data_IF_186972996586
#
_entry.id   IF_186972996586
#
_cell.length_a   1.000
_cell.length_b   1.000
_cell.length_c   1.000
_cell.angle_alpha   90.00
_cell.angle_beta   90.00
_cell.angle_gamma   90.00
#
_symmetry.space_group_name_H-M   'P 1'
#
loop_
_entity.id
_entity.type
_entity.pdbx_description
1 polymer ?
#
# COMPACT_ATOMS: atom_id res chain seq x y z
N UNK A 1 -13.62 7.08 4.13
CA UNK A 1 -14.46 6.50 3.93
C UNK A 1 -14.15 5.10 3.16
N UNK A 2 -14.46 3.89 3.69
CA UNK A 2 -13.88 2.83 2.43
C UNK A 2 -15.39 2.88 1.54
N UNK A 3 -14.40 2.83 0.06
CA UNK A 3 -15.32 2.42 -1.18
C UNK A 3 -16.06 1.64 -1.33
N UNK A 4 -16.28 0.18 -1.02
CA UNK A 4 -16.95 -1.19 -0.48
C UNK A 4 -17.93 -0.55 0.54
N UNK A 5 -17.88 -0.16 1.78
CA UNK A 5 -18.66 0.01 2.55
C UNK A 5 -20.02 1.60 2.54
N UNK A 6 -19.28 2.23 1.53
CA UNK A 6 -20.22 4.07 1.27
C UNK A 6 -20.88 3.37 -0.40
N UNK A 7 -20.55 2.42 -0.91
CA UNK A 7 -21.06 3.18 -2.12
C UNK A 7 -20.65 1.84 -3.35
N UNK A 8 -20.13 0.51 -2.72
CA UNK A 8 -19.84 -0.69 -3.11
C UNK A 8 -18.31 -0.45 -4.27
N UNK A 9 -18.58 0.43 -5.22
CA UNK A 9 -17.41 0.58 -5.83
C UNK A 9 -17.20 2.43 -6.23
N UNK A 10 -15.99 2.16 -6.90
CA UNK A 10 -15.41 3.90 -7.56
C UNK A 10 -16.70 4.63 -8.29
N UNK A 11 -17.02 3.83 -8.88
CA UNK A 11 -18.31 4.30 -9.66
C UNK A 11 -19.53 4.64 -9.14
N UNK A 12 -19.57 3.83 -8.21
CA UNK A 12 -21.10 4.15 -7.01
C UNK A 12 -20.77 5.29 -5.85
N UNK A 13 -18.77 5.93 -5.67
CA UNK A 13 -18.51 6.48 -5.63
C UNK A 13 -19.00 7.99 -6.06
N UNK A 14 -18.86 8.02 -7.52
CA UNK A 14 -19.54 9.05 -7.94
C UNK A 14 -20.85 9.68 -7.78
N UNK A 15 -21.71 8.51 -8.15
CA UNK A 15 -23.08 8.79 -8.15
C UNK A 15 -23.40 9.61 -7.04
N UNK A 16 -22.90 9.02 -5.62
CA UNK A 16 -23.21 9.83 -4.64
C UNK A 16 -22.52 11.34 -4.48
N UNK A 17 -22.04 11.73 -5.42
CA UNK A 17 -21.28 13.18 -5.25
C UNK A 17 -22.22 14.48 -5.04
N UNK A 18 -23.56 14.45 -5.17
CA UNK A 18 -24.49 15.22 -5.17
C UNK A 18 -24.94 14.87 -3.59
N UNK A 19 -24.98 13.96 -2.84
CA UNK A 19 -25.01 14.07 -1.95
C UNK A 19 -24.11 14.50 -1.04
N UNK A 20 -23.28 14.07 -1.35
CA UNK A 20 -21.85 14.30 0.22
C UNK A 20 -21.73 15.72 -0.22
N UNK A 21 -22.15 16.58 -1.29
CA UNK A 21 -21.82 18.32 -1.81
C UNK A 21 -23.09 18.51 -0.75
N UNK A 22 -24.30 18.40 -0.84
CA UNK A 22 -25.81 18.97 -0.19
C UNK A 22 -25.09 18.56 1.56
N UNK A 23 -24.11 17.63 1.97
CA UNK A 23 -23.57 17.47 3.05
C UNK A 23 -22.45 17.87 3.31
N UNK A 24 -22.05 19.24 2.41
CA UNK A 24 -21.19 20.02 2.48
C UNK A 24 -19.81 19.55 2.98
N UNK A 25 -19.58 18.64 1.96
CA UNK A 25 -18.30 17.97 2.02
C UNK A 25 -17.39 18.45 0.95
N UNK A 26 -16.38 18.96 1.11
CA UNK A 26 -15.46 19.82 -0.12
C UNK A 26 -13.97 19.00 0.22
N UNK A 27 -13.82 17.97 0.66
CA UNK A 27 -12.83 16.98 0.77
C UNK A 27 -13.19 15.49 1.32
N UNK A 28 -12.97 14.74 0.22
CA UNK A 28 -12.82 13.46 0.35
C UNK A 28 -11.76 12.27 0.49
N UNK A 29 -11.49 11.61 2.06
CA UNK A 29 -10.20 10.89 2.31
C UNK A 29 -11.23 8.93 1.57
N UNK A 30 -10.39 8.69 0.89
CA UNK A 30 -10.58 7.60 -0.15
C UNK A 30 -9.36 6.44 1.01
N UNK A 31 -9.92 5.13 2.11
CA UNK A 31 -9.29 4.28 2.60
C UNK A 31 -8.55 3.74 1.09
N UNK A 32 -7.36 2.64 1.53
CA UNK A 32 -6.67 1.95 0.98
C UNK A 32 -7.92 1.25 0.04
N UNK A 33 -7.01 1.38 -1.16
CA UNK A 33 -8.07 0.76 -2.80
C UNK A 33 -6.98 0.11 -3.68
N UNK A 34 -5.87 0.20 -3.49
CA UNK A 34 -5.17 -0.21 -4.34
C UNK A 34 -5.14 -1.73 -4.56
N UNK A 35 -4.33 -1.97 -5.61
CA UNK A 35 -4.94 -3.70 -5.54
C UNK A 35 -3.77 -4.29 -4.23
N UNK A 36 -4.12 -5.27 -3.78
CA UNK A 36 -4.08 -6.12 -2.62
C UNK A 36 -4.78 -8.06 -2.60
N UNK A 37 -3.83 -8.38 -2.26
CA UNK A 37 -3.89 -9.87 -1.93
C UNK A 37 -5.19 -10.29 -1.46
N UNK A 38 -6.03 -11.23 -1.83
CA UNK A 38 -7.08 -11.40 -1.18
C UNK A 38 -7.23 -12.28 0.04
N UNK A 39 -7.43 -11.88 1.27
CA UNK A 39 -7.39 -12.25 2.89
C UNK A 39 -6.11 -11.96 3.39
N UNK A 40 -5.18 -11.71 2.66
CA UNK A 40 -3.79 -10.86 3.26
C UNK A 40 -3.86 -9.48 3.42
N UNK A 41 -4.73 -8.56 2.99
CA UNK A 41 -4.74 -7.38 1.75
C UNK A 41 -4.45 -6.41 3.65
N UNK A 42 -4.73 -6.31 5.15
CA UNK A 42 -4.67 -5.77 6.34
C UNK A 42 -5.84 -4.57 5.78
N UNK A 43 -6.85 -4.67 5.30
CA UNK A 43 -7.67 -3.22 5.56
C UNK A 43 -7.33 -2.80 3.58
N UNK A 44 -6.60 -3.11 3.19
CA UNK A 44 -5.67 -2.42 1.62
C UNK A 44 -4.59 -1.95 2.14
N UNK A 45 -3.78 -2.15 3.24
CA UNK A 45 -2.37 -1.51 3.35
C UNK A 45 -1.65 -2.40 2.53
N UNK A 46 -1.47 -4.04 2.35
CA UNK A 46 -0.64 -4.52 1.82
C UNK A 46 -0.48 -4.68 0.20
N UNK A 47 0.06 -3.74 -0.37
CA UNK A 47 0.11 -3.52 -1.46
C UNK A 47 0.98 -3.91 -2.42
N UNK A 48 -0.24 -5.07 -3.63
CA UNK A 48 0.79 -5.78 -4.52
C UNK A 48 0.86 -4.88 -5.84
N UNK A 49 0.06 -3.65 -6.04
CA UNK A 49 0.13 -3.32 -7.34
C UNK A 49 -0.13 -1.54 -7.25
N UNK A 50 0.66 -0.94 -7.39
CA UNK A 50 0.53 1.09 -6.77
C UNK A 50 -0.47 1.30 -8.08
N UNK A 51 -0.03 0.17 -9.46
CA UNK A 51 -0.58 1.30 -10.82
C UNK A 51 -2.23 0.12 -10.71
N UNK A 52 -2.95 -0.59 -9.97
CA UNK A 52 -3.80 -1.33 -10.00
C UNK A 52 -4.78 -0.71 -8.82
N UNK A 53 -6.21 -0.90 -9.11
CA UNK A 53 -7.58 -0.95 -8.37
C UNK A 53 -7.70 -2.01 -7.89
N UNK A 54 -8.14 -2.48 -7.11
CA UNK A 54 -8.86 -3.64 -6.42
C UNK A 54 -10.11 -4.31 -7.13
N UNK A 55 -9.97 -5.19 -7.80
CA UNK A 55 -10.59 -5.66 -9.11
C UNK A 55 -12.20 -5.28 -8.58
N UNK A 56 -12.57 -5.60 -7.45
CA UNK A 56 -14.00 -5.08 -7.08
C UNK A 56 -14.36 -3.51 -6.61
N UNK A 57 -13.44 -2.90 -6.30
CA UNK A 57 -13.44 -1.36 -6.48
C UNK A 57 -13.19 -0.42 -7.49
N UNK A 58 -13.21 -1.15 -9.16
CA UNK A 58 -12.96 -0.70 -10.16
C UNK A 58 -11.59 -0.45 -10.90
N UNK A 59 -11.73 0.58 -11.30
CA UNK A 59 -10.04 0.21 -12.76
C UNK A 59 -9.46 1.94 -12.32
N UNK A 60 -8.45 2.35 -12.37
CA UNK A 60 -7.43 3.05 -12.62
C UNK A 60 -8.54 4.52 -13.56
N UNK A 61 -9.11 3.74 -14.28
CA UNK A 61 -9.81 5.39 -15.06
C UNK A 61 -11.08 5.62 -14.37
N UNK A 62 -11.69 4.35 -13.31
CA UNK A 62 -12.67 4.87 -12.46
C UNK A 62 -12.21 5.70 -11.69
N UNK A 63 -11.30 5.71 -11.49
CA UNK A 63 -10.56 6.67 -9.72
C UNK A 63 -10.15 7.66 -10.63
N UNK A 64 -9.96 8.45 -12.22
CA UNK A 64 -9.36 8.95 -12.75
C UNK A 64 -11.26 9.88 -13.42
N UNK A 65 -12.13 9.23 -13.35
CA UNK A 65 -13.27 9.87 -13.62
C UNK A 65 -14.04 10.25 -12.21
N UNK A 66 -13.44 9.36 -11.10
CA UNK A 66 -14.76 10.25 -9.57
C UNK A 66 -13.75 11.33 -9.49
N UNK A 67 -12.23 11.96 -9.78
CA UNK A 67 -11.46 12.82 -9.08
C UNK A 67 -11.79 14.02 -10.00
N UNK A 68 -12.18 13.87 -11.69
CA UNK A 68 -12.48 14.75 -12.32
C UNK A 68 -13.86 15.21 -11.77
N UNK A 69 -15.12 13.98 -11.52
CA UNK A 69 -16.05 14.73 -11.13
C UNK A 69 -15.89 15.18 -9.72
N UNK A 70 -15.38 15.26 -9.01
CA UNK A 70 -14.83 15.66 -7.71
C UNK A 70 -14.32 17.15 -7.57
N UNK A 71 -13.73 17.17 -8.32
CA UNK A 71 -12.85 18.40 -9.27
C UNK A 71 -13.99 19.45 -9.53
N UNK A 72 -14.78 19.04 -10.47
CA UNK A 72 -15.91 20.18 -11.15
C UNK A 72 -17.12 20.25 -10.25
N UNK A 73 -17.40 19.81 -8.84
CA UNK A 73 -17.63 20.06 -7.17
C UNK A 73 -16.81 20.88 -6.55
N UNK A 74 -15.86 21.25 -6.90
CA UNK A 74 -14.84 21.81 -5.87
C UNK A 74 -14.64 20.54 -4.64
N UNK A 75 -14.55 19.27 -4.58
CA UNK A 75 -14.05 18.61 -3.80
C UNK A 75 -12.08 18.06 -3.82
N UNK A 76 -11.98 18.07 -2.92
CA UNK A 76 -10.56 17.61 -2.76
C UNK A 76 -10.60 15.97 -2.28
N UNK A 77 -9.92 15.03 -3.40
CA UNK A 77 -9.52 14.12 -3.24
C UNK A 77 -8.24 13.25 -2.69
N UNK A 78 -7.90 12.83 -1.22
CA UNK A 78 -7.02 12.05 -0.49
C UNK A 78 -6.91 10.82 -0.58
N UNK A 79 -5.95 10.14 -0.45
CA UNK A 79 -5.47 9.04 -0.42
C UNK A 79 -4.40 8.61 0.31
N UNK A 80 -4.84 7.16 1.17
CA UNK A 80 -3.41 6.57 1.64
C UNK A 80 -2.64 6.18 0.61
N UNK A 81 -1.19 6.40 0.94
CA UNK A 81 -0.40 6.05 0.25
C UNK A 81 0.65 5.07 1.18
N UNK A 82 0.56 3.59 0.78
CA UNK A 82 1.52 2.98 1.70
C UNK A 82 3.27 3.24 0.68
N UNK A 83 3.69 3.87 1.81
CA UNK A 83 4.97 3.78 1.05
C UNK A 83 6.52 3.57 2.16
N UNK A 84 5.69 2.41 3.44
CA UNK A 84 6.74 1.83 3.97
C UNK A 84 7.04 0.41 4.17
N UNK A 85 5.87 -0.12 3.18
CA UNK A 85 6.25 -1.89 2.62
C UNK A 85 5.49 -1.63 1.69
N UNK A 86 5.58 -3.35 1.17
CA UNK A 86 4.49 -4.16 0.13
C UNK A 86 4.16 -5.10 0.36
N UNK A 87 3.02 -6.08 0.00
CA UNK A 87 2.94 -6.86 0.10
C UNK A 87 4.17 -8.42 -0.20
N UNK A 88 4.30 -9.09 0.16
CA UNK A 88 4.91 -10.47 -0.10
C UNK A 88 4.21 -10.64 -1.73
N UNK A 89 3.53 -10.05 -2.27
CA UNK A 89 2.76 -10.58 -3.69
C UNK A 89 3.21 -9.53 -4.33
N UNK A 90 3.79 -8.31 -4.14
CA UNK A 90 4.51 -7.70 -5.09
C UNK A 90 5.59 -8.04 -5.70
N UNK A 91 5.46 -7.83 -7.21
CA UNK A 91 6.51 -7.78 -8.16
C UNK A 91 7.77 -7.91 -7.17
N UNK A 92 8.58 -6.93 -6.65
CA UNK A 92 9.60 -6.69 -6.55
C UNK A 92 9.79 -7.85 -5.24
N UNK A 93 8.99 -8.17 -4.19
CA UNK A 93 8.99 -9.33 -3.01
C UNK A 93 8.95 -10.60 -4.17
N UNK A 94 8.05 -10.42 -4.64
CA UNK A 94 8.12 -12.30 -5.59
C UNK A 94 9.51 -12.37 -6.24
N UNK A 95 10.27 -11.48 -6.91
CA UNK A 95 11.73 -11.71 -7.43
C UNK A 95 12.50 -11.89 -6.28
N UNK A 96 12.75 -11.07 -5.00
CA UNK A 96 13.72 -10.77 -3.69
C UNK A 96 13.53 -12.30 -3.49
N UNK A 97 12.44 -13.04 -3.38
CA UNK A 97 11.96 -14.08 -2.96
C UNK A 97 12.54 -15.48 -3.47
N UNK A 98 12.41 -14.91 -4.52
CA UNK A 98 13.90 -16.00 -5.63
C UNK A 98 14.93 -16.01 -5.66
N UNK A 99 15.50 -15.00 -4.80
CA UNK A 99 17.03 -14.45 -4.68
C UNK A 99 17.89 -13.52 -5.69
N UNK A 100 16.71 -12.60 -6.30
CA UNK A 100 17.23 -11.87 -7.20
C UNK A 100 18.07 -10.62 -5.81
N UNK A 101 19.21 -10.48 -6.02
CA UNK A 101 20.00 -9.46 -5.24
C UNK A 101 19.84 -8.03 -5.29
N UNK A 102 19.23 -7.73 -6.45
CA UNK A 102 18.35 -6.61 -7.44
C UNK A 102 17.69 -6.23 -6.09
N UNK A 103 16.29 -6.96 -6.00
CA UNK A 103 14.87 -6.86 -5.71
C UNK A 103 15.34 -7.36 -4.26
N UNK A 104 16.34 -8.45 -3.80
CA UNK A 104 16.60 -8.17 -2.19
C UNK A 104 17.12 -6.84 -1.76
N UNK A 105 17.52 -6.40 -2.45
CA UNK A 105 18.44 -5.00 -2.14
C UNK A 105 17.49 -3.72 -1.35
N UNK A 106 16.10 -4.09 -2.23
CA UNK A 106 15.11 -3.09 -1.97
C UNK A 106 14.15 -3.59 -0.72
N UNK A 107 14.60 -4.53 0.02
CA UNK A 107 14.04 -4.72 1.57
C UNK A 107 15.05 -5.00 2.40
N UNK A 108 14.50 -4.93 3.58
CA UNK A 108 15.65 -5.86 4.45
C UNK A 108 15.95 -7.30 5.07
N UNK A 109 16.89 -8.15 4.35
CA UNK A 109 16.90 -8.95 4.60
C UNK A 109 18.43 -9.68 4.95
N UNK A 110 18.04 -10.80 5.68
CA UNK A 110 18.86 -11.46 6.56
C UNK A 110 19.14 -13.23 6.35
N UNK A 111 20.42 -13.57 6.75
CA UNK A 111 20.95 -14.89 6.37
C UNK A 111 20.48 -15.85 7.97
N UNK A 112 20.85 -14.85 8.90
CA UNK A 112 20.71 -15.41 10.22
C UNK A 112 19.59 -14.21 11.35
N UNK A 113 19.61 -14.70 12.64
CA UNK A 113 18.82 -13.55 12.89
C UNK A 113 19.51 -13.51 14.20
N UNK A 114 20.96 -12.88 13.82
CA UNK A 114 22.02 -12.38 14.81
C UNK A 114 21.79 -10.38 14.92
N UNK A 115 21.97 -9.86 13.20
CA UNK A 115 20.86 -8.75 13.51
C UNK A 115 19.87 -8.24 13.99
N UNK A 116 18.63 -9.08 13.03
CA UNK A 116 16.98 -9.03 13.70
C UNK A 116 17.41 -8.85 15.20
N UNK A 117 17.72 -9.96 16.39
CA UNK A 117 18.00 -10.16 17.19
C UNK A 117 18.23 -8.73 18.25
N UNK A 118 19.59 -7.39 17.33
CA UNK A 118 19.39 -6.12 18.20
C UNK A 118 18.26 -5.47 18.10
N UNK A 119 17.96 -5.52 16.85
CA UNK A 119 16.75 -4.44 15.99
C UNK A 119 15.70 -4.96 17.44
N UNK A 120 15.27 -6.23 17.08
CA UNK A 120 13.91 -6.72 18.45
C UNK A 120 14.48 -6.07 19.54
N UNK A 121 15.38 -5.81 20.06
CA UNK A 121 15.73 -4.96 21.49
C UNK A 121 15.28 -3.42 21.21
N UNK A 122 14.99 -2.65 20.23
CA UNK A 122 14.62 -1.37 20.40
C UNK A 122 13.84 -1.00 19.56
N UNK A 123 13.28 -2.07 18.19
CA UNK A 123 12.16 -1.81 17.46
C UNK A 123 11.05 -1.81 18.07
N UNK A 124 10.25 -0.65 18.63
CA UNK A 124 8.77 -1.34 19.37
C UNK A 124 7.90 -2.17 17.76
N UNK A 125 6.93 -2.86 18.51
CA UNK A 125 6.20 -3.89 17.40
C UNK A 125 4.80 -3.25 17.46
N UNK A 126 4.01 -3.30 16.32
CA UNK A 126 3.06 -2.54 16.01
C UNK A 126 1.80 -3.29 16.54
N UNK A 127 1.68 -4.86 16.41
CA UNK A 127 0.73 -5.72 16.76
C UNK A 127 1.87 -6.67 17.67
N UNK A 128 1.78 -6.62 19.35
CA UNK A 128 2.26 -7.29 19.46
C UNK A 128 2.01 -8.79 19.74
N UNK A 129 0.26 -9.00 19.80
CA UNK A 129 0.07 -10.13 20.00
C UNK A 129 -0.82 -10.74 18.68
N UNK A 130 -0.90 -10.26 17.89
CA UNK A 130 -1.70 -10.62 16.27
C UNK A 130 -0.48 -10.77 15.21
N UNK A 131 0.69 -10.29 15.80
CA UNK A 131 1.61 -10.07 14.46
C UNK A 131 3.13 -9.79 15.42
N UNK A 132 3.49 -10.86 16.35
CA UNK A 132 4.59 -10.57 17.41
C UNK A 132 5.85 -10.44 16.51
N UNK A 133 7.11 -9.70 16.96
CA UNK A 133 8.23 -9.73 16.08
C UNK A 133 8.01 -8.63 15.08
N UNK A 134 9.36 -8.42 14.66
CA UNK A 134 9.87 -7.49 13.40
C UNK A 134 10.40 -8.16 12.44
N UNK A 135 10.70 -9.24 12.33
CA UNK A 135 11.08 -10.35 11.03
C UNK A 135 10.59 -11.19 10.65
N UNK A 136 10.32 -11.71 9.82
CA UNK A 136 9.53 -13.08 9.23
C UNK A 136 10.60 -14.12 8.71
N UNK A 137 10.89 -14.94 8.96
CA UNK A 137 11.55 -16.41 8.26
C UNK A 137 10.76 -16.94 6.92
N UNK A 138 11.68 -16.59 5.70
CA UNK A 138 11.22 -17.25 4.93
C UNK A 138 11.94 -18.49 4.64
N UNK A 139 11.46 -19.66 4.50
CA UNK A 139 12.00 -21.32 4.34
C UNK A 139 12.50 -21.18 2.83
N UNK A 140 11.31 -20.65 2.14
CA UNK A 140 12.00 -20.93 0.90
C UNK A 140 13.47 -19.98 0.09
N UNK A 141 12.94 -19.05 0.57
CA UNK A 141 14.42 -17.86 0.55
C UNK A 141 15.72 -18.21 1.35
N UNK A 142 15.52 -19.11 2.47
CA UNK A 142 16.45 -19.57 3.20
C UNK A 142 16.86 -18.09 3.83
N UNK A 143 15.71 -16.55 4.07
CA UNK A 143 16.15 -15.70 4.73
C UNK A 143 14.96 -15.18 5.87
N UNK A 144 15.72 -14.25 6.74
CA UNK A 144 14.75 -13.11 7.92
C UNK A 144 14.56 -11.78 6.70
N UNK A 145 13.30 -11.58 6.38
CA UNK A 145 12.94 -10.23 6.20
C UNK A 145 12.04 -9.47 7.26
N UNK A 146 12.24 -7.86 7.11
CA UNK A 146 12.14 -6.88 8.27
C UNK A 146 10.42 -7.01 7.24
N UNK A 147 9.09 -6.94 8.58
CA UNK A 147 8.19 -7.59 8.69
C UNK A 147 7.59 -6.60 9.81
N UNK A 148 7.76 -5.12 9.66
CA UNK A 148 7.27 -4.08 10.85
C UNK A 148 5.12 -4.55 11.17
N UNK A 149 4.49 -4.95 10.48
CA UNK A 149 2.79 -4.71 10.61
C UNK A 149 3.15 -6.90 10.51
N UNK A 150 2.32 -6.85 9.39
CA UNK A 150 2.51 -8.14 9.19
C UNK A 150 3.11 -8.89 8.55
N UNK A 151 3.29 -10.37 8.77
CA UNK A 151 4.14 -11.33 7.95
C UNK A 151 4.22 -11.08 6.60
N UNK A 152 3.53 -10.57 5.97
CA UNK A 152 3.30 -10.41 4.33
C UNK A 152 3.18 -9.13 3.73
N UNK A 153 3.85 -8.42 4.60
CA UNK A 153 3.97 -6.54 4.20
C UNK A 153 5.26 -6.83 4.79
N UNK A 154 6.08 -6.67 3.46
CA UNK A 154 7.75 -5.83 3.45
C UNK A 154 8.16 -5.15 3.68
N UNK A 155 9.62 -4.48 4.60
CA UNK A 155 9.68 -3.06 4.79
C UNK A 155 10.74 -2.61 3.98
N UNK A 156 10.65 -1.73 3.24
CA UNK A 156 11.53 -0.73 1.95
C UNK A 156 12.50 -0.48 2.27
N UNK A 157 13.39 -0.59 1.91
CA UNK A 157 15.06 -0.21 2.32
C UNK A 157 15.25 1.36 1.49
N UNK A 158 14.58 2.11 2.36
CA UNK A 158 14.78 3.78 1.60
C UNK A 158 16.14 4.34 1.80
N UNK A 159 17.31 3.42 1.99
CA UNK A 159 18.65 3.81 1.71
C UNK A 159 19.37 3.46 0.44
N UNK A 160 18.55 2.21 -0.57
CA UNK A 160 18.80 2.12 -1.72
C UNK A 160 17.81 3.15 -2.68
N UNK A 161 18.30 4.14 -3.48
CA UNK A 161 17.70 5.22 -4.39
C UNK A 161 17.17 4.65 -5.39
N UNK A 162 17.20 3.52 -5.62
CA UNK A 162 16.33 2.81 -6.88
C UNK A 162 14.91 2.72 -5.95
N UNK A 163 14.48 2.51 -5.00
CA UNK A 163 13.39 2.02 -3.83
C UNK A 163 12.76 3.85 -3.77
N UNK A 164 13.35 4.80 -3.43
CA UNK A 164 13.13 6.14 -3.01
C UNK A 164 12.68 6.25 -4.95
N UNK A 165 13.45 6.24 -5.85
CA UNK A 165 13.19 6.58 -7.05
C UNK A 165 11.62 6.18 -7.44
N UNK A 166 11.95 4.94 -7.69
CA UNK A 166 10.32 4.20 -7.84
C UNK A 166 9.04 4.59 -7.27
N UNK A 167 9.55 4.49 -5.61
CA UNK A 167 8.04 5.28 -4.97
C UNK A 167 7.59 6.27 -5.31
N UNK A 168 8.69 7.65 -5.75
CA UNK A 168 8.23 8.88 -6.39
C UNK A 168 7.58 8.45 -7.54
N UNK A 169 7.60 7.70 -8.32
CA UNK A 169 7.17 7.59 -9.53
C UNK A 169 5.85 7.11 -9.12
N UNK A 170 5.74 6.06 -8.21
CA UNK A 170 4.51 5.43 -8.41
C UNK A 170 3.27 6.57 -7.45
N UNK A 171 3.88 7.59 -6.80
CA UNK A 171 3.39 8.76 -6.16
C UNK A 171 2.69 9.64 -7.17
N UNK A 172 3.72 10.15 -7.74
CA UNK A 172 3.57 11.14 -8.95
C UNK A 172 2.50 10.55 -10.30
N UNK A 173 2.67 9.13 -10.74
CA UNK A 173 1.66 8.19 -11.34
C UNK A 173 0.20 9.05 -10.44
N UNK A 174 0.00 8.02 -9.30
CA UNK A 174 -1.38 8.77 -8.56
C UNK A 174 -1.66 10.08 -8.60
N UNK A 175 -0.95 10.92 -8.28
CA UNK A 175 -1.21 12.13 -8.34
C UNK A 175 -1.88 12.84 -9.74
N UNK A 176 -1.03 12.02 -10.81
CA UNK A 176 -1.45 12.36 -12.23
C UNK A 176 -3.13 11.95 -12.85
N UNK A 177 -3.55 10.86 -11.87
CA UNK A 177 -4.72 10.51 -11.76
C UNK A 177 -5.62 11.31 -10.89
N UNK A 178 -5.27 12.76 -10.45
CA UNK A 178 -6.00 13.63 -9.96
C UNK A 178 -6.56 13.48 -8.49
N UNK A 179 -5.25 13.03 -7.66
CA UNK A 179 -5.23 12.84 -6.26
C UNK A 179 -4.76 14.20 -5.85
N UNK A 180 -5.33 14.45 -4.80
CA UNK A 180 -4.78 16.09 -4.30
C UNK A 180 -3.82 16.04 -3.46
N UNK A 181 -4.43 15.08 -2.44
CA UNK A 181 -3.29 14.61 -1.08
C UNK A 181 -3.05 13.53 -0.88
N UNK A 182 -1.70 13.02 -0.49
CA UNK A 182 -1.35 11.45 -0.38
C UNK A 182 -1.00 11.58 1.15
#
# INVERSE_FOLDING_TARGET
LYIDNFAENLEGVEQKLDYLEQCQVNYIHLMPFLDTPKGRSDGGYAVADFHKVQPQLGTMEDLKSLTGACHKKGMNVCMDFVMNHTSEDHEWAQKARQGDGEYMSRYFFYKDYSIPAQYEKTVPQVFPTTAPGNFTWLPDAGHFVMTTFYPYQWDLNYANPRVFNEMVYNFLYLANKGIDVM
#
